data_IF_937471635788
#
_entry.id   IF_937471635788
#
_cell.length_a   1.000
_cell.length_b   1.000
_cell.length_c   1.000
_cell.angle_alpha   90.00
_cell.angle_beta   90.00
_cell.angle_gamma   90.00
#
_symmetry.space_group_name_H-M   'P 1'
#
loop_
_entity.id
_entity.type
_entity.pdbx_description
1 polymer ?
#
# COMPACT_ATOMS: atom_id res chain seq x y z
N UNK A 1 14.62 1.89 18.63
CA UNK A 1 14.85 1.27 17.77
C UNK A 1 13.61 0.32 17.51
N UNK A 2 13.13 0.25 16.26
CA UNK A 2 11.88 -0.58 16.34
C UNK A 2 12.56 -2.30 15.95
N UNK A 3 11.96 -3.25 17.05
CA UNK A 3 11.99 -4.10 16.80
C UNK A 3 11.74 -5.01 15.65
N UNK A 4 12.13 -6.12 15.50
CA UNK A 4 11.76 -6.77 14.42
C UNK A 4 10.39 -7.50 14.37
N UNK A 5 9.94 -7.84 15.34
CA UNK A 5 8.08 -8.09 15.88
C UNK A 5 7.32 -6.95 15.06
N UNK A 6 7.80 -5.60 15.93
CA UNK A 6 7.23 -4.51 15.18
C UNK A 6 7.48 -3.97 13.34
N UNK A 7 8.30 -4.48 12.94
CA UNK A 7 8.41 -4.42 11.32
C UNK A 7 7.58 -5.49 10.85
N UNK A 8 7.67 -6.78 11.45
CA UNK A 8 6.87 -7.64 10.64
C UNK A 8 5.10 -7.68 10.84
N UNK A 9 4.82 -7.21 12.33
CA UNK A 9 3.47 -6.21 12.47
C UNK A 9 2.99 -5.52 11.67
N UNK A 10 3.63 -4.83 10.94
CA UNK A 10 3.49 -3.92 10.36
C UNK A 10 3.40 -3.94 8.63
N UNK A 11 4.12 -5.48 7.86
CA UNK A 11 4.53 -5.95 7.14
C UNK A 11 3.19 -6.66 6.85
N UNK A 12 2.59 -7.58 7.82
CA UNK A 12 1.19 -8.47 8.12
C UNK A 12 0.07 -7.64 7.22
N UNK A 13 -0.20 -6.00 8.29
CA UNK A 13 -1.30 -4.97 8.19
C UNK A 13 -0.80 -4.49 7.33
N UNK A 14 0.17 -4.59 6.18
CA UNK A 14 0.43 -3.56 4.29
C UNK A 14 -0.49 -5.08 3.72
N UNK A 15 0.13 -5.91 3.93
CA UNK A 15 -0.88 -7.22 3.13
C UNK A 15 -2.22 -7.41 3.40
N UNK A 16 -2.49 -7.50 4.58
CA UNK A 16 -4.15 -7.55 4.33
C UNK A 16 -4.72 -6.31 4.24
N UNK A 17 -4.08 -4.98 4.27
CA UNK A 17 -4.63 -3.80 3.38
C UNK A 17 -4.60 -4.11 2.21
N UNK A 18 -3.97 -4.11 1.59
CA UNK A 18 -3.27 -4.35 0.11
C UNK A 18 -4.70 -5.72 -0.54
N UNK A 19 -4.47 -6.76 0.54
CA UNK A 19 -5.35 -7.87 -0.37
C UNK A 19 -6.73 -7.40 -0.23
N UNK A 20 -6.95 -6.47 0.85
CA UNK A 20 -8.63 -5.97 0.76
C UNK A 20 -8.69 -4.73 0.21
N UNK A 21 -7.40 -4.12 -0.58
CA UNK A 21 -7.83 -2.63 -1.09
C UNK A 21 -8.32 -1.74 -0.37
N UNK A 22 -7.61 -1.92 1.00
CA UNK A 22 -8.05 -0.73 1.97
C UNK A 22 -7.23 0.34 1.91
N UNK A 23 -7.78 1.33 1.21
CA UNK A 23 -7.23 2.97 0.95
C UNK A 23 -6.78 3.33 2.31
N UNK A 24 -7.16 2.99 2.74
CA UNK A 24 -7.08 3.92 4.51
C UNK A 24 -6.29 3.99 5.19
N UNK A 25 -6.05 2.53 5.13
CA UNK A 25 -4.58 2.11 6.23
C UNK A 25 -4.04 1.68 5.16
N UNK A 26 -3.91 1.57 3.94
CA UNK A 26 -2.22 1.54 3.06
C UNK A 26 -2.08 3.44 3.06
N UNK A 27 -2.64 4.58 3.16
CA UNK A 27 -2.14 5.94 3.02
C UNK A 27 -1.67 6.13 4.59
N UNK A 28 -2.21 5.42 5.69
CA UNK A 28 -1.00 5.25 6.96
C UNK A 28 0.06 4.89 7.08
N UNK A 29 0.04 3.78 6.66
CA UNK A 29 1.18 2.74 6.37
C UNK A 29 2.56 3.43 5.59
N UNK A 30 2.45 4.06 4.13
CA UNK A 30 2.98 4.56 3.45
C UNK A 30 3.45 6.16 4.02
N UNK A 31 5.02 6.43 3.96
CA UNK A 31 5.95 7.46 4.47
C UNK A 31 5.09 8.54 2.86
N UNK A 32 5.23 9.58 2.71
CA UNK A 32 4.73 10.35 1.81
C UNK A 32 5.44 10.29 0.26
N UNK A 33 7.28 9.97 0.78
CA UNK A 33 8.16 9.53 -0.32
C UNK A 33 8.10 8.39 -0.86
N UNK A 34 7.10 7.42 -0.05
CA UNK A 34 6.72 6.31 -0.69
C UNK A 34 6.76 6.01 -2.23
N UNK A 35 7.38 5.19 -3.13
CA UNK A 35 7.86 4.53 -4.34
C UNK A 35 7.57 2.89 -4.53
N UNK A 36 6.85 3.15 -5.65
CA UNK A 36 7.04 1.52 -5.95
C UNK A 36 7.50 1.12 -7.70
N UNK A 37 8.37 0.69 -7.73
CA UNK A 37 8.85 0.23 -8.88
C UNK A 37 7.74 -1.55 -9.29
N UNK A 38 7.15 -1.14 -10.28
CA UNK A 38 6.86 -2.31 -11.17
C UNK A 38 7.43 -2.87 -11.93
N UNK A 39 7.13 -4.08 -12.00
CA UNK A 39 8.00 -5.21 -13.03
C UNK A 39 8.12 -5.11 -14.13
N UNK A 40 7.33 -3.57 -15.30
CA UNK A 40 7.82 -2.79 -16.00
C UNK A 40 8.84 -1.74 -16.24
N UNK A 41 9.22 -1.56 -15.06
CA UNK A 41 10.20 -0.32 -15.00
C UNK A 41 9.49 0.93 -14.06
N UNK A 42 7.75 0.78 -14.70
CA UNK A 42 7.20 1.96 -14.21
C UNK A 42 7.20 2.20 -12.57
N UNK A 43 7.01 3.52 -12.20
CA UNK A 43 7.40 4.09 -10.96
C UNK A 43 6.23 4.56 -10.58
N UNK A 44 6.01 4.39 -9.47
CA UNK A 44 4.33 5.14 -8.87
C UNK A 44 4.60 5.54 -7.63
N UNK A 45 4.45 6.63 -7.30
CA UNK A 45 4.48 7.31 -5.93
C UNK A 45 2.96 6.82 -5.27
N UNK A 46 3.11 7.05 -3.98
CA UNK A 46 2.16 6.74 -2.69
C UNK A 46 0.48 7.45 -3.35
N UNK A 47 0.47 8.75 -4.14
CA UNK A 47 -0.57 9.23 -4.50
C UNK A 47 -1.51 8.67 -5.92
N UNK A 48 -0.25 8.51 -6.43
CA UNK A 48 -0.61 7.32 -7.75
C UNK A 48 -1.50 5.57 -7.33
N UNK A 49 -0.74 5.23 -6.14
CA UNK A 49 -0.53 3.80 -5.88
C UNK A 49 -2.17 4.30 -5.45
N UNK A 50 -2.76 4.94 -3.80
CA UNK A 50 -3.85 5.09 -3.56
C UNK A 50 -4.75 4.96 -4.64
N UNK A 51 -4.88 6.41 -5.70
CA UNK A 51 -6.29 6.11 -6.70
C UNK A 51 -5.96 4.60 -7.34
N UNK A 52 -5.24 3.94 -7.56
CA UNK A 52 -5.56 2.32 -8.40
C UNK A 52 -6.29 1.83 -7.42
N UNK A 53 -5.37 1.66 -6.09
CA UNK A 53 -6.53 0.71 -4.90
C UNK A 53 -8.04 1.13 -4.89
N UNK A 54 -8.04 2.40 -4.84
CA UNK A 54 -9.81 3.05 -4.66
C UNK A 54 -10.59 3.08 -5.69
N UNK A 55 -9.95 2.80 -7.21
CA UNK A 55 -10.39 2.52 -8.14
C UNK A 55 -10.62 1.12 -8.26
N UNK A 56 -9.99 0.69 -8.29
CA UNK A 56 -10.31 -0.97 -8.14
C UNK A 56 -11.56 -1.50 -7.39
N UNK A 57 -11.80 -0.63 -6.06
CA UNK A 57 -12.69 -0.97 -5.11
C UNK A 57 -14.36 -0.91 -5.90
N UNK A 58 -14.35 -0.09 -6.99
CA UNK A 58 -15.51 0.39 -7.69
C UNK A 58 -15.68 -0.27 -8.77
N UNK A 59 -14.75 -1.16 -9.30
CA UNK A 59 -15.09 -2.53 -10.53
C UNK A 59 -15.74 -4.05 -9.83
N UNK A 60 -16.45 -3.31 -8.95
CA UNK A 60 -17.15 -4.95 -8.55
C UNK A 60 -18.61 -4.94 -8.80
N UNK A 61 -19.15 -5.52 -9.90
CA UNK A 61 -20.49 -5.70 -10.18
C UNK A 61 -21.37 -6.55 -8.77
#
# INVERSE_FOLDING_TARGET
>A
MISIDEVHAAEEEWTQAHLKTDAEVLERLMHPDFTIIKPDGTVWKKGKRLRMVSDQSTEIP
#
